data_IF_356112719444
#
_entry.id   IF_356112719444
#
_cell.length_a   1.000
_cell.length_b   1.000
_cell.length_c   1.000
_cell.angle_alpha   90.00
_cell.angle_beta   90.00
_cell.angle_gamma   90.00
#
_symmetry.space_group_name_H-M   'P 1'
#
loop_
_entity.id
_entity.type
_entity.pdbx_description
1 polymer ?
#
# COMPACT_ATOMS: atom_id res chain seq x y z
N UNK A 1 26.98 -36.96 -12.43
CA UNK A 1 25.58 -37.16 -12.67
C UNK A 1 25.09 -35.37 -12.57
N UNK A 2 24.47 -35.54 -13.87
CA UNK A 2 23.56 -34.27 -14.39
C UNK A 2 23.07 -33.75 -12.98
N UNK A 3 22.69 -32.72 -12.55
CA UNK A 3 21.76 -31.91 -12.35
C UNK A 3 20.31 -31.55 -12.83
N UNK A 4 19.92 -32.00 -13.74
CA UNK A 4 19.23 -31.52 -14.49
C UNK A 4 18.00 -30.61 -13.87
N UNK A 5 17.96 -29.39 -13.68
CA UNK A 5 16.99 -28.77 -13.12
C UNK A 5 16.08 -28.17 -14.09
N UNK A 6 14.59 -29.09 -13.90
CA UNK A 6 13.61 -29.39 -14.66
C UNK A 6 13.55 -27.83 -14.60
N UNK A 7 13.67 -27.28 -16.43
CA UNK A 7 13.36 -26.01 -16.54
C UNK A 7 11.65 -26.08 -16.51
N UNK A 8 10.36 -25.27 -15.99
CA UNK A 8 9.49 -25.00 -15.50
C UNK A 8 9.46 -24.42 -17.46
N UNK A 9 7.94 -24.65 -17.63
CA UNK A 9 7.25 -24.58 -18.98
C UNK A 9 6.68 -23.46 -18.47
N UNK A 10 6.41 -22.56 -19.58
CA UNK A 10 6.09 -21.06 -19.23
C UNK A 10 4.17 -21.20 -18.49
N UNK A 11 3.30 -22.37 -18.96
CA UNK A 11 2.29 -22.46 -17.89
C UNK A 11 2.25 -23.03 -16.50
N UNK A 12 3.45 -23.63 -15.75
CA UNK A 12 4.08 -23.97 -15.00
C UNK A 12 4.72 -22.79 -14.34
N UNK A 13 5.13 -21.94 -14.69
CA UNK A 13 5.70 -20.43 -14.26
C UNK A 13 4.76 -19.43 -14.27
N UNK A 14 3.54 -19.36 -15.05
CA UNK A 14 2.59 -18.59 -14.68
C UNK A 14 1.15 -19.08 -13.46
N UNK A 15 1.18 -20.34 -13.44
CA UNK A 15 0.40 -21.05 -12.23
C UNK A 15 1.45 -20.75 -10.93
N UNK A 16 2.37 -21.00 -10.58
CA UNK A 16 3.11 -20.68 -9.67
C UNK A 16 2.95 -19.10 -9.70
N UNK A 17 3.11 -18.17 -10.59
CA UNK A 17 3.13 -16.61 -10.32
C UNK A 17 2.01 -16.27 -9.59
N UNK A 18 0.51 -17.01 -9.69
CA UNK A 18 -0.54 -16.75 -9.49
C UNK A 18 -1.01 -17.41 -8.05
N UNK A 19 -0.29 -18.27 -8.11
CA UNK A 19 -0.08 -18.83 -6.36
C UNK A 19 0.56 -18.25 -5.40
N UNK A 20 1.53 -17.03 -5.86
CA UNK A 20 2.43 -16.71 -5.52
C UNK A 20 1.07 -15.43 -4.95
N UNK A 21 0.94 -14.57 -6.13
CA UNK A 21 -0.34 -14.00 -5.96
C UNK A 21 -1.12 -13.96 -4.53
N UNK A 22 -1.74 -15.06 -4.95
CA UNK A 22 -2.54 -15.69 -4.06
C UNK A 22 -2.22 -15.59 -2.38
N UNK A 23 -1.06 -15.95 -2.65
CA UNK A 23 -0.33 -16.13 -0.95
C UNK A 23 -0.62 -14.35 -0.27
N UNK A 24 0.02 -13.42 -0.94
CA UNK A 24 0.20 -12.40 -0.70
C UNK A 24 -1.51 -11.55 -0.52
N UNK A 25 -2.47 -12.22 -1.46
CA UNK A 25 -3.98 -11.98 -0.93
C UNK A 25 -4.52 -12.00 0.04
N UNK A 26 -4.06 -13.66 0.66
CA UNK A 26 -4.73 -14.05 2.10
C UNK A 26 -3.88 -14.00 3.26
N UNK A 27 -2.62 -12.80 2.98
CA UNK A 27 -1.58 -12.43 3.90
C UNK A 27 -0.91 -13.75 4.56
N UNK A 28 -0.63 -14.65 3.84
CA UNK A 28 0.17 -15.68 4.36
C UNK A 28 1.10 -15.58 4.45
N UNK A 29 1.90 -14.79 5.59
CA UNK A 29 3.36 -14.06 5.72
C UNK A 29 4.33 -15.10 6.13
N UNK A 30 4.15 -16.03 6.70
CA UNK A 30 4.99 -17.21 6.81
C UNK A 30 5.60 -17.63 5.60
N UNK A 31 4.39 -18.13 4.44
CA UNK A 31 4.54 -18.26 3.06
C UNK A 31 5.48 -17.70 2.55
N UNK A 32 5.09 -16.23 2.51
CA UNK A 32 6.08 -15.30 1.87
C UNK A 32 7.52 -15.14 2.12
N UNK A 33 7.65 -15.27 3.53
CA UNK A 33 9.33 -14.87 4.40
C UNK A 33 9.80 -16.24 3.99
N UNK A 34 9.08 -17.56 3.65
CA UNK A 34 9.71 -18.36 2.59
C UNK A 34 10.28 -18.76 1.20
N UNK A 35 9.34 -17.79 0.92
CA UNK A 35 9.22 -17.86 -0.79
C UNK A 35 10.81 -16.35 -1.30
N UNK A 36 10.11 -15.66 -0.18
CA UNK A 36 11.36 -14.40 -0.21
C UNK A 36 12.68 -15.05 -0.05
N UNK A 37 12.65 -15.72 0.89
CA UNK A 37 14.37 -16.48 1.46
C UNK A 37 14.97 -17.26 0.65
N UNK A 38 14.15 -18.07 -0.62
CA UNK A 38 14.82 -18.51 -1.79
C UNK A 38 14.84 -17.80 -2.98
N UNK A 39 14.52 -16.90 -2.59
CA UNK A 39 14.88 -15.85 -3.98
C UNK A 39 14.02 -15.30 -4.69
N UNK A 40 12.66 -15.37 -4.21
CA UNK A 40 11.27 -14.34 -5.07
C UNK A 40 11.77 -13.02 -4.83
N UNK A 41 11.50 -12.37 -6.10
CA UNK A 41 11.44 -10.95 -6.05
C UNK A 41 10.69 -10.25 -5.60
N UNK A 42 11.29 -9.43 -4.29
CA UNK A 42 10.10 -8.72 -3.68
C UNK A 42 8.98 -8.01 -3.83
N UNK A 43 9.83 -7.02 -5.41
CA UNK A 43 8.97 -6.55 -6.19
C UNK A 43 8.22 -7.19 -7.44
N UNK A 44 7.81 -8.67 -7.18
CA UNK A 44 7.43 -9.37 -8.22
C UNK A 44 5.95 -8.95 -8.54
N UNK A 45 5.62 -8.21 -9.45
CA UNK A 45 4.05 -7.65 -9.99
C UNK A 45 3.32 -8.95 -10.92
N UNK A 46 2.11 -8.63 -11.16
CA UNK A 46 1.00 -9.29 -11.71
C UNK A 46 0.72 -8.42 -12.93
N UNK A 47 -0.18 -8.85 -14.01
CA UNK A 47 -0.39 -8.63 -14.96
C UNK A 47 -0.95 -7.14 -14.88
N UNK A 48 -1.91 -6.91 -13.72
CA UNK A 48 -1.99 -5.07 -13.46
C UNK A 48 -1.16 -4.41 -12.71
N UNK A 49 0.13 -4.52 -12.85
CA UNK A 49 1.19 -4.07 -11.84
C UNK A 49 1.13 -4.18 -10.53
N UNK A 50 0.47 -4.73 -9.42
CA UNK A 50 0.35 -4.91 -8.57
C UNK A 50 1.43 -5.87 -8.01
N UNK A 51 2.24 -5.08 -6.70
CA UNK A 51 3.14 -5.69 -6.44
C UNK A 51 2.60 -6.84 -5.08
N UNK A 52 3.82 -7.71 -4.80
CA UNK A 52 3.32 -8.59 -3.49
C UNK A 52 2.63 -7.54 -2.24
N UNK A 53 3.24 -6.54 -2.31
CA UNK A 53 2.89 -5.41 -1.54
C UNK A 53 1.88 -4.76 -1.79
N UNK A 54 1.10 -4.29 -2.66
CA UNK A 54 0.04 -3.66 -3.07
C UNK A 54 -1.19 -4.76 -2.49
N UNK A 55 -0.70 -6.11 -3.38
CA UNK A 55 -1.85 -6.89 -2.94
C UNK A 55 -2.13 -7.38 -1.02
N UNK A 56 -0.80 -7.26 -0.79
CA UNK A 56 -1.12 -7.83 0.94
C UNK A 56 -2.04 -6.35 1.60
N UNK A 57 -1.62 -5.49 1.35
CA UNK A 57 -1.96 -3.62 2.11
C UNK A 57 -3.66 -3.95 1.56
N UNK A 58 -3.47 -3.88 0.27
CA UNK A 58 -5.27 -3.17 0.26
C UNK A 58 -6.39 -4.36 1.13
N UNK A 59 -5.30 -6.11 0.89
CA UNK A 59 -6.58 -6.70 1.58
C UNK A 59 -6.40 -6.95 2.60
N UNK A 60 -5.38 -5.59 3.59
CA UNK A 60 -5.17 -5.86 5.13
C UNK A 60 -4.55 -6.03 5.92
N UNK A 61 -3.41 -6.81 5.19
CA UNK A 61 -2.52 -8.50 5.91
C UNK A 61 -1.09 -7.08 6.17
N UNK A 62 -1.52 -6.76 7.67
CA UNK A 62 -0.51 -5.91 8.25
C UNK A 62 0.96 -6.71 8.18
N UNK A 63 1.32 -7.84 8.58
CA UNK A 63 1.91 -8.90 8.80
C UNK A 63 2.45 -9.44 7.86
N UNK A 64 2.21 -9.49 6.57
CA UNK A 64 2.47 -9.59 5.26
C UNK A 64 3.45 -8.42 5.01
N UNK A 65 2.72 -7.21 5.07
CA UNK A 65 3.29 -5.99 4.83
C UNK A 65 4.31 -5.89 5.66
N UNK A 66 4.61 -6.39 6.83
CA UNK A 66 5.68 -6.27 7.23
C UNK A 66 7.43 -7.10 6.63
N UNK A 67 6.79 -8.04 6.44
CA UNK A 67 7.57 -8.99 6.18
C UNK A 67 8.06 -8.73 4.67
N UNK A 68 6.86 -8.29 4.02
CA UNK A 68 7.66 -7.90 2.75
C UNK A 68 8.30 -6.15 2.57
N UNK A 69 8.29 -5.68 3.65
CA UNK A 69 9.12 -4.59 3.53
C UNK A 69 10.62 -4.92 3.96
N UNK A 70 10.92 -5.93 5.29
CA UNK A 70 12.10 -6.52 5.73
C UNK A 70 12.54 -6.85 4.49
N UNK A 71 12.42 -7.74 3.46
CA UNK A 71 13.13 -8.26 2.17
C UNK A 71 13.01 -7.39 1.50
N UNK A 72 12.95 -5.77 1.20
CA UNK A 72 13.08 -4.74 0.53
C UNK A 72 12.05 -4.77 -0.60
N UNK A 73 10.61 -4.78 -0.15
CA UNK A 73 9.73 -4.57 -0.91
C UNK A 73 9.45 -2.70 -0.83
N UNK A 74 9.57 -2.37 -2.38
CA UNK A 74 9.87 -1.01 -2.55
C UNK A 74 8.06 -0.66 -2.39
N UNK A 75 7.50 0.44 -1.46
CA UNK A 75 6.48 0.33 -1.62
C UNK A 75 5.82 1.76 -2.34
N UNK A 76 7.09 2.33 -3.57
CA UNK A 76 6.94 3.65 -4.07
C UNK A 76 6.57 3.15 -5.70
N UNK A 77 6.17 1.48 -5.63
CA UNK A 77 5.80 1.30 -7.02
C UNK A 77 4.30 1.45 -7.28
N UNK A 78 4.08 1.76 -8.20
CA UNK A 78 2.91 2.01 -8.14
C UNK A 78 2.12 1.22 -9.05
N UNK A 79 0.86 0.36 -9.40
CA UNK A 79 -0.01 -0.24 -10.05
C UNK A 79 -0.53 0.42 -11.92
N UNK A 80 -1.16 -0.35 -12.65
CA UNK A 80 -1.59 -0.10 -13.74
C UNK A 80 -2.65 1.07 -13.51
N UNK A 81 -3.36 1.23 -12.24
CA UNK A 81 -4.35 1.84 -12.00
C UNK A 81 -3.82 3.58 -11.45
N UNK A 82 -1.90 3.52 -11.29
CA UNK A 82 -1.52 4.55 -10.73
C UNK A 82 -1.62 4.74 -9.05
N UNK A 83 -1.72 3.51 -8.53
CA UNK A 83 -2.52 3.39 -6.80
C UNK A 83 -0.68 2.76 -6.06
N UNK A 84 -0.40 3.56 -5.25
CA UNK A 84 0.40 2.75 -4.26
C UNK A 84 0.19 2.29 -3.52
N UNK A 85 0.75 1.10 -2.45
CA UNK A 85 0.03 0.04 -1.13
C UNK A 85 -0.63 1.14 -0.15
N UNK A 86 0.01 2.46 0.32
CA UNK A 86 -0.40 3.36 1.30
C UNK A 86 -1.87 3.53 0.51
N UNK A 87 -1.77 4.49 -0.45
CA UNK A 87 -3.42 4.72 -0.68
C UNK A 87 -4.12 3.75 -0.78
N UNK A 88 -3.84 2.72 -1.42
CA UNK A 88 -4.75 1.12 -0.83
C UNK A 88 -5.25 0.83 -0.22
N UNK A 89 -4.34 1.25 1.45
CA UNK A 89 -4.66 0.83 2.88
C UNK A 89 -5.35 2.23 3.21
N UNK A 90 -5.31 3.30 2.76
CA UNK A 90 -6.05 4.27 3.33
C UNK A 90 -7.11 4.23 2.66
N UNK A 91 -7.67 3.74 1.51
CA UNK A 91 -8.99 3.78 1.32
C UNK A 91 -9.65 3.08 1.43
N UNK A 92 -9.06 1.74 1.89
CA UNK A 92 -10.11 0.77 2.18
C UNK A 92 -10.16 0.99 4.07
N UNK A 93 -9.28 1.90 4.61
CA UNK A 93 -9.59 1.96 6.32
C UNK A 93 -8.62 1.07 6.48
N UNK A 94 -7.34 0.57 6.50
CA UNK A 94 -6.57 -0.50 6.99
C UNK A 94 -5.31 0.27 7.88
N UNK A 95 -5.77 1.28 9.28
CA UNK A 95 -4.90 1.80 9.71
C UNK A 95 -3.91 1.12 10.12
N UNK A 96 -4.05 -0.40 10.62
CA UNK A 96 -2.85 -1.31 11.08
C UNK A 96 -1.67 -1.14 9.75
N UNK A 97 -2.10 -1.44 8.64
CA UNK A 97 -1.72 -1.39 7.13
C UNK A 97 -0.83 -0.15 7.17
N UNK A 98 -1.33 0.97 7.13
CA UNK A 98 -0.85 2.12 6.76
C UNK A 98 0.45 2.12 8.03
N UNK A 99 0.12 1.82 9.50
CA UNK A 99 1.07 2.02 10.33
C UNK A 99 2.70 0.93 10.01
N UNK A 100 2.27 -0.04 9.44
CA UNK A 100 3.44 -0.79 9.17
C UNK A 100 4.25 -0.70 7.87
N UNK A 101 3.50 0.21 7.02
CA UNK A 101 3.83 0.78 5.88
C UNK A 101 5.15 1.87 6.48
N UNK A 102 4.64 2.84 7.40
CA UNK A 102 4.84 3.99 7.73
C UNK A 102 6.47 3.36 8.17
N UNK A 103 6.40 2.27 9.76
CA UNK A 103 7.15 2.38 9.97
C UNK A 103 8.10 0.90 9.33
N UNK A 104 7.81 0.58 8.37
CA UNK A 104 8.86 -0.11 7.47
C UNK A 104 9.40 1.04 6.63
N UNK A 105 9.18 2.25 6.45
CA UNK A 105 10.08 3.29 5.95
C UNK A 105 9.44 4.06 4.79
N UNK A 106 7.82 3.78 4.68
CA UNK A 106 7.64 4.16 3.22
C UNK A 106 6.73 5.40 3.74
N UNK A 107 7.26 6.52 3.52
CA UNK A 107 7.31 8.53 3.41
C UNK A 107 5.57 8.36 3.44
N UNK A 108 5.18 9.16 4.76
CA UNK A 108 4.03 9.68 5.44
C UNK A 108 3.02 10.16 3.76
N UNK A 109 3.39 11.08 3.31
CA UNK A 109 3.23 11.80 2.03
C UNK A 109 3.19 11.24 0.56
N UNK A 110 3.46 9.99 0.79
CA UNK A 110 3.73 9.51 -0.67
C UNK A 110 2.79 9.06 -1.40
N UNK A 111 2.54 9.69 -2.57
CA UNK A 111 1.72 9.82 -3.70
C UNK A 111 2.03 9.36 -4.86
N UNK A 112 1.07 9.07 -5.71
CA UNK A 112 1.76 8.71 -7.09
C UNK A 112 1.13 10.06 -8.18
N UNK A 113 1.64 9.96 -9.23
CA UNK A 113 0.96 10.84 -10.33
C UNK A 113 -0.29 11.75 -10.25
N UNK A 114 -1.41 11.36 -9.59
CA UNK A 114 -2.26 12.15 -9.43
C UNK A 114 -1.96 12.85 -7.75
N UNK A 115 -0.87 13.34 -7.08
CA UNK A 115 -0.93 13.82 -5.91
C UNK A 115 -1.58 13.58 -4.57
N UNK A 116 -2.40 12.56 -4.65
CA UNK A 116 -3.06 12.04 -3.78
C UNK A 116 -2.44 11.54 -2.74
N UNK A 117 -2.75 11.83 -1.13
CA UNK A 117 -1.88 11.31 0.22
C UNK A 117 -2.74 10.22 0.51
N UNK A 118 -2.10 9.74 1.34
CA UNK A 118 -2.98 8.87 2.29
C UNK A 118 -3.84 9.69 3.72
N UNK A 119 -3.14 10.87 3.91
CA UNK A 119 -3.80 11.68 4.42
C UNK A 119 -5.21 12.34 3.86
N UNK A 120 -4.91 12.46 2.70
CA UNK A 120 -6.63 13.22 1.91
C UNK A 120 -7.78 11.67 1.20
N UNK A 121 -7.36 10.73 1.27
CA UNK A 121 -7.79 9.53 1.36
C UNK A 121 -8.74 9.30 2.96
N UNK A 122 -7.86 9.20 3.84
CA UNK A 122 -8.36 9.18 5.63
C UNK A 122 -9.89 10.61 5.68
N UNK A 123 -8.88 11.62 4.82
CA UNK A 123 -10.21 13.19 5.53
C UNK A 123 -11.46 12.51 4.37
N UNK A 124 -11.22 12.32 3.10
CA UNK A 124 -12.63 12.19 2.18
C UNK A 124 -13.37 11.18 2.81
N UNK A 125 -13.13 9.75 3.33
CA UNK A 125 -13.64 9.20 4.11
C UNK A 125 -14.07 9.14 5.74
N UNK A 126 -13.50 10.35 6.25
CA UNK A 126 -13.93 10.54 7.71
C UNK A 126 -13.40 9.61 8.41
N UNK A 127 -11.94 9.33 8.36
CA UNK A 127 -11.59 8.42 9.39
C UNK A 127 -10.66 8.78 10.05
N UNK A 128 -11.01 9.18 11.49
CA UNK A 128 -10.60 10.10 12.12
C UNK A 128 -9.17 9.84 12.83
N UNK A 129 -9.08 8.62 13.00
CA UNK A 129 -8.21 7.69 13.88
C UNK A 129 -6.91 7.68 13.00
N UNK A 130 -7.36 7.08 11.55
CA UNK A 130 -6.01 7.45 10.54
C UNK A 130 -5.56 8.97 10.49
N UNK A 131 -6.53 9.82 9.91
CA UNK A 131 -6.28 11.14 10.36
C UNK A 131 -5.27 11.57 11.16
N UNK A 132 -5.45 11.48 12.31
CA UNK A 132 -4.81 11.54 13.34
C UNK A 132 -3.15 10.91 13.80
N UNK A 133 -3.14 9.88 13.03
CA UNK A 133 -2.44 9.06 13.26
C UNK A 133 -0.77 9.34 11.82
N UNK A 134 -1.38 10.14 11.17
CA UNK A 134 -0.49 10.53 9.98
C UNK A 134 0.01 11.64 9.79
N UNK A 135 -1.36 12.62 10.96
CA UNK A 135 -0.52 13.67 11.21
C UNK A 135 0.57 13.95 12.67
N UNK A 136 0.52 12.61 13.01
CA UNK A 136 1.57 12.33 14.37
C UNK A 136 2.63 12.24 13.52
N UNK A 137 2.56 11.34 12.73
CA UNK A 137 3.44 10.83 11.76
C UNK A 137 4.58 12.43 10.63
N UNK A 138 4.07 13.33 10.72
CA UNK A 138 4.20 14.53 9.88
C UNK A 138 3.45 14.75 8.55
N UNK A 139 2.52 14.14 8.15
CA UNK A 139 1.99 14.04 7.06
C UNK A 139 1.53 15.98 6.73
N UNK A 140 1.75 16.24 5.48
CA UNK A 140 1.43 17.36 5.37
C UNK A 140 -0.03 18.04 5.02
N UNK A 141 -0.95 18.72 6.18
CA UNK A 141 -2.14 18.91 6.13
C UNK A 141 -2.46 19.83 4.90
N UNK A 142 -1.83 20.62 4.67
CA UNK A 142 -1.93 21.58 3.03
C UNK A 142 -1.03 21.04 1.98
N UNK A 143 -0.86 19.49 1.37
CA UNK A 143 -0.83 19.32 0.38
C UNK A 143 -1.97 19.60 -0.73
N UNK A 144 -1.55 19.51 -1.60
CA UNK A 144 -2.81 19.51 -2.98
C UNK A 144 -2.35 18.23 -3.81
N UNK A 145 -3.69 17.70 -4.16
CA UNK A 145 -3.42 16.64 -5.59
C UNK A 145 -2.90 17.71 -7.18
N UNK A 146 -3.47 16.65 -7.67
CA UNK A 146 -2.68 17.13 -8.78
C UNK A 146 -3.95 18.41 -9.57
N UNK A 147 -4.95 18.68 -8.96
CA UNK A 147 -6.21 19.69 -9.13
C UNK A 147 -5.99 20.35 -8.59
N UNK A 148 -4.82 20.25 -7.59
CA UNK A 148 -4.82 21.65 -6.39
C UNK A 148 -6.14 21.58 -5.10
N UNK A 149 -6.76 19.94 -4.78
CA UNK A 149 -7.57 19.86 -3.56
C UNK A 149 -6.64 19.75 -2.29
N UNK A 150 -7.07 20.30 -1.66
CA UNK A 150 -5.94 19.89 0.00
C UNK A 150 -7.03 18.53 0.97
N UNK A 151 -6.45 18.19 1.49
CA UNK A 151 -7.27 17.14 2.20
C UNK A 151 -8.74 17.66 3.12
N UNK A 152 -8.50 19.13 2.97
CA UNK A 152 -9.98 19.69 3.76
C UNK A 152 -11.01 19.59 2.88
N UNK A 153 -10.63 20.42 1.44
CA UNK A 153 -11.25 20.41 0.35
C UNK A 153 -11.80 18.88 0.00
N UNK A 154 -11.03 17.88 0.09
CA UNK A 154 -11.62 17.03 -0.36
C UNK A 154 -13.19 16.19 1.27
N UNK A 155 -12.24 16.48 2.19
CA UNK A 155 -13.46 16.08 3.44
C UNK A 155 -14.74 17.27 2.89
N UNK A 156 -14.41 18.28 2.88
CA UNK A 156 -15.75 19.29 2.24
C UNK A 156 -16.51 18.48 1.46
N UNK A 157 -15.90 18.03 -0.19
CA UNK A 157 -16.85 17.38 -1.13
C UNK A 157 -17.49 16.76 -0.92
N UNK A 158 -16.71 15.67 0.43
CA UNK A 158 -16.96 14.06 0.37
C UNK A 158 -18.31 14.73 1.91
N UNK A 159 -18.44 15.65 2.41
CA UNK A 159 -19.52 15.05 3.66
C UNK A 159 -18.71 14.70 4.54
N UNK A 160 -17.46 14.43 4.69
CA UNK A 160 -16.57 14.36 6.05
C UNK A 160 -16.25 15.62 6.77
N UNK A 161 -17.27 15.19 8.38
CA UNK A 161 -17.50 16.46 8.79
C UNK A 161 -16.26 16.31 10.12
N UNK A 162 -16.22 15.23 10.46
CA UNK A 162 -15.09 15.08 11.44
C UNK A 162 -13.83 15.46 11.23
N UNK A 163 -13.49 14.81 10.07
CA UNK A 163 -12.01 15.34 9.32
C UNK A 163 -11.90 16.08 8.91
N UNK A 164 -13.09 17.06 8.89
CA UNK A 164 -12.97 18.69 8.40
C UNK A 164 -12.70 18.97 9.11
N UNK A 165 -13.43 18.93 10.45
CA UNK A 165 -13.16 19.83 11.12
C UNK A 165 -11.80 20.13 12.24
N UNK A 166 -11.33 18.70 12.00
CA UNK A 166 -9.85 18.75 12.65
C UNK A 166 -8.96 18.92 11.93
N UNK A 167 -8.75 19.36 10.32
CA UNK A 167 -8.00 19.79 9.30
C UNK A 167 -8.39 21.24 9.44
N UNK A 168 -9.19 21.97 9.57
CA UNK A 168 -9.63 23.14 10.13
C UNK A 168 -8.86 23.90 10.53
N UNK A 169 -8.69 23.47 11.95
CA UNK A 169 -7.54 23.73 13.25
C UNK A 169 -6.48 24.06 12.84
N UNK A 170 -5.96 23.70 11.45
CA UNK A 170 -4.41 23.13 11.32
C UNK A 170 -4.25 24.41 9.74
N UNK A 171 -5.11 24.99 9.17
CA UNK A 171 -4.94 25.70 8.21
C UNK A 171 -5.72 26.93 8.05
#
# INVERSE_FOLDING_TARGET
MSDQAKQMTEDEAAEFAEQVFDVARRGDAAMLAALLAKGLPANFRNHNGDTLLMLAAYHGHAEAVKVLLEFKADPLIANDKNQLPMSGAAFKGNLDVVKALIEGGAPVDACSSDGRTALMMAAMFNRVEMLEYLLGQGANPKATDAQGASALAAAHTMGAVDTAAQLQKLV
#
